data_IF_028217299935
#
_entry.id   IF_028217299935
#
_cell.length_a   1.000
_cell.length_b   1.000
_cell.length_c   1.000
_cell.angle_alpha   90.00
_cell.angle_beta   90.00
_cell.angle_gamma   90.00
#
_symmetry.space_group_name_H-M   'P 1'
#
loop_
_entity.id
_entity.type
_entity.pdbx_description
1 polymer ?
#
# COMPACT_ATOMS: atom_id res chain seq x y z
N UNK A 1 26.04 16.30 -9.22
CA UNK A 1 24.98 16.15 -9.79
C UNK A 1 25.81 16.66 -11.31
N UNK A 2 27.22 17.04 -11.43
CA UNK A 2 27.49 17.53 -12.59
C UNK A 2 27.59 16.73 -13.63
N UNK A 3 27.22 15.00 -13.70
CA UNK A 3 27.38 14.07 -14.99
C UNK A 3 26.39 14.64 -15.71
N UNK A 4 25.25 14.97 -15.06
CA UNK A 4 23.48 15.05 -15.83
C UNK A 4 23.84 16.35 -16.26
N UNK A 5 24.75 17.23 -15.89
CA UNK A 5 24.40 18.61 -16.73
C UNK A 5 25.38 18.75 -18.34
N UNK A 6 26.62 18.45 -18.02
CA UNK A 6 27.12 18.30 -19.09
C UNK A 6 26.46 17.57 -20.28
N UNK A 7 25.74 16.41 -19.82
CA UNK A 7 25.29 15.13 -20.97
C UNK A 7 24.07 16.13 -21.56
N UNK A 8 23.62 17.05 -20.52
CA UNK A 8 22.22 17.94 -21.11
C UNK A 8 22.68 18.92 -22.32
N UNK A 9 23.89 19.60 -21.92
CA UNK A 9 24.49 20.52 -22.51
C UNK A 9 24.84 19.43 -23.93
N UNK A 10 26.14 18.80 -24.10
CA UNK A 10 26.34 18.26 -25.05
C UNK A 10 24.99 17.70 -25.96
N UNK A 11 23.74 16.83 -25.04
CA UNK A 11 23.22 15.94 -25.97
C UNK A 11 22.16 17.58 -26.84
N UNK A 12 22.02 18.43 -26.54
CA UNK A 12 21.67 19.89 -26.92
C UNK A 12 22.60 20.85 -28.12
N UNK A 13 24.02 20.42 -27.49
CA UNK A 13 24.33 20.58 -28.91
C UNK A 13 24.45 20.27 -30.23
N UNK A 14 24.62 18.52 -30.01
CA UNK A 14 24.39 17.73 -31.37
C UNK A 14 22.95 18.00 -31.88
N UNK A 15 22.08 18.29 -30.50
CA UNK A 15 20.58 18.15 -31.32
C UNK A 15 20.83 20.10 -32.10
N UNK A 16 21.18 20.37 -31.89
CA UNK A 16 20.80 22.07 -32.88
C UNK A 16 22.03 22.05 -33.74
N UNK A 17 23.53 21.98 -33.52
CA UNK A 17 24.34 22.17 -34.33
C UNK A 17 25.00 20.82 -35.58
N UNK A 18 24.30 19.30 -35.01
CA UNK A 18 24.49 18.55 -35.70
C UNK A 18 23.34 17.32 -35.55
N UNK A 19 22.13 17.68 -36.43
CA UNK A 19 20.97 16.66 -36.11
C UNK A 19 21.17 15.55 -36.69
N UNK A 20 22.02 15.42 -38.23
CA UNK A 20 22.06 14.27 -38.75
C UNK A 20 22.69 12.91 -37.54
N UNK A 21 23.96 13.23 -37.00
CA UNK A 21 24.70 12.12 -35.97
C UNK A 21 23.64 11.28 -35.00
N UNK A 22 22.38 12.10 -34.76
CA UNK A 22 21.72 11.95 -33.98
C UNK A 22 20.45 10.62 -34.45
N UNK A 23 19.93 11.01 -35.80
CA UNK A 23 19.10 10.49 -37.04
C UNK A 23 19.78 9.09 -37.09
N UNK A 24 21.07 9.31 -37.40
CA UNK A 24 21.84 8.18 -37.74
C UNK A 24 21.97 7.05 -36.50
N UNK A 25 21.77 7.51 -35.55
CA UNK A 25 21.95 6.88 -34.33
C UNK A 25 23.04 6.71 -33.60
N UNK A 26 24.72 7.40 -33.97
CA UNK A 26 25.70 7.61 -33.82
C UNK A 26 26.22 7.84 -32.30
N UNK A 27 25.15 8.50 -31.96
CA UNK A 27 25.02 8.85 -30.41
C UNK A 27 25.16 7.96 -29.35
N UNK A 28 25.71 7.60 -28.61
CA UNK A 28 25.15 6.14 -26.99
C UNK A 28 25.74 7.40 -25.53
N UNK A 29 24.83 6.96 -25.34
CA UNK A 29 24.90 7.32 -23.41
C UNK A 29 25.59 5.67 -22.73
N UNK A 30 26.99 5.86 -22.54
CA UNK A 30 27.11 4.97 -21.48
C UNK A 30 26.25 4.97 -19.81
N UNK A 31 25.45 3.72 -19.87
CA UNK A 31 25.50 3.36 -18.08
C UNK A 31 26.53 3.30 -17.45
N UNK A 32 26.94 3.79 -16.89
CA UNK A 32 27.96 3.24 -15.72
C UNK A 32 27.16 2.33 -14.25
N UNK A 33 27.49 1.85 -13.50
CA UNK A 33 27.18 1.43 -12.53
C UNK A 33 27.21 2.16 -11.26
N UNK A 34 25.99 2.27 -10.78
CA UNK A 34 26.08 3.08 -9.57
C UNK A 34 26.41 2.32 -8.76
N UNK A 35 26.40 0.83 -8.27
CA UNK A 35 26.85 -0.20 -7.31
C UNK A 35 27.92 -1.09 -7.31
N UNK A 36 28.76 -1.14 -6.58
CA UNK A 36 29.64 -2.61 -6.91
C UNK A 36 29.67 -3.16 -5.54
N UNK A 37 28.89 -4.41 -5.46
CA UNK A 37 28.94 -5.12 -4.51
C UNK A 37 29.52 -6.19 -4.66
N UNK A 38 30.16 -6.85 -3.21
CA UNK A 38 30.54 -7.67 -3.10
C UNK A 38 30.13 -8.81 -1.83
N UNK A 39 30.09 -10.07 -2.38
CA UNK A 39 29.81 -11.15 -1.15
C UNK A 39 30.50 -12.20 -1.40
N UNK A 40 31.13 -12.28 0.00
CA UNK A 40 32.11 -13.50 -0.03
C UNK A 40 33.53 -13.40 -1.47
N UNK A 41 33.44 -14.39 -2.16
CA UNK A 41 34.00 -14.17 -3.62
C UNK A 41 34.00 -13.30 -4.68
N UNK A 42 32.34 -13.22 -4.42
CA UNK A 42 31.97 -12.75 -5.58
C UNK A 42 31.60 -11.14 -5.72
N UNK A 43 32.37 -10.43 -6.86
CA UNK A 43 32.04 -9.09 -7.06
C UNK A 43 31.33 -8.87 -8.42
N UNK A 44 29.60 -8.34 -7.97
CA UNK A 44 29.38 -7.77 -9.00
C UNK A 44 28.57 -6.44 -8.95
N UNK A 45 29.00 -5.32 -10.18
CA UNK A 45 28.18 -4.50 -10.85
C UNK A 45 27.10 -4.26 -11.02
N UNK A 46 25.94 -3.27 -10.37
CA UNK A 46 25.15 -3.36 -10.27
C UNK A 46 24.19 -1.24 -10.66
N UNK A 47 23.01 -1.25 -11.49
CA UNK A 47 23.33 -0.24 -12.20
C UNK A 47 22.07 0.85 -11.67
N UNK A 48 21.22 0.18 -11.01
CA UNK A 48 19.94 0.96 -11.03
C UNK A 48 19.83 0.63 -8.95
N UNK A 49 18.67 0.84 -8.08
CA UNK A 49 18.62 0.75 -7.06
C UNK A 49 17.27 -0.30 -6.86
N UNK A 50 16.60 -0.83 -8.45
CA UNK A 50 15.86 -1.62 -8.24
C UNK A 50 16.30 -3.10 -8.43
N UNK A 51 17.64 -3.10 -9.24
CA UNK A 51 18.36 -4.15 -9.39
C UNK A 51 19.18 -4.36 -8.00
N UNK A 52 19.84 -3.76 -7.26
CA UNK A 52 20.09 -3.57 -5.71
C UNK A 52 19.07 -4.23 -4.76
N UNK A 53 18.09 -3.78 -5.02
CA UNK A 53 16.81 -3.82 -4.03
C UNK A 53 16.59 -5.38 -4.38
N UNK A 54 16.88 -6.14 -5.59
CA UNK A 54 16.37 -7.32 -6.27
C UNK A 54 17.51 -8.34 -5.55
N UNK A 55 18.46 -8.27 -5.70
CA UNK A 55 19.92 -8.31 -5.41
C UNK A 55 19.90 -9.01 -3.97
N UNK A 56 19.36 -8.11 -3.09
CA UNK A 56 19.45 -8.14 -1.60
C UNK A 56 18.78 -8.83 -0.90
N UNK A 57 17.07 -8.79 -1.52
CA UNK A 57 16.07 -9.87 -1.29
C UNK A 57 16.59 -11.30 -1.83
N UNK A 58 16.74 -11.92 -3.22
CA UNK A 58 17.58 -12.99 -3.34
C UNK A 58 18.73 -13.34 -2.40
N UNK A 59 19.21 -12.40 -1.68
CA UNK A 59 20.24 -12.96 -0.73
C UNK A 59 19.58 -13.23 0.95
N UNK A 60 18.68 -12.41 0.64
CA UNK A 60 18.15 -12.74 2.14
C UNK A 60 16.63 -14.18 2.02
N UNK A 61 16.61 -14.23 1.13
CA UNK A 61 15.95 -15.54 0.52
C UNK A 61 16.75 -16.67 0.61
N UNK A 62 17.84 -16.60 -0.03
CA UNK A 62 18.36 -17.84 0.05
C UNK A 62 18.87 -18.78 0.96
N UNK A 63 18.68 -18.59 2.30
CA UNK A 63 18.97 -19.21 3.50
C UNK A 63 17.42 -18.81 4.58
N UNK A 64 16.34 -17.91 4.10
CA UNK A 64 15.85 -18.12 5.03
C UNK A 64 14.62 -19.09 4.60
N UNK A 65 13.91 -19.66 5.46
CA UNK A 65 12.40 -20.39 6.15
C UNK A 65 11.63 -19.76 6.88
N UNK A 66 10.31 -19.64 6.17
CA UNK A 66 9.58 -19.95 6.89
C UNK A 66 8.81 -20.91 7.78
N UNK A 67 8.52 -20.83 9.20
CA UNK A 67 8.09 -22.05 10.03
C UNK A 67 6.30 -21.49 10.27
N UNK A 68 5.45 -22.27 9.99
CA UNK A 68 4.09 -21.44 10.78
C UNK A 68 3.66 -22.34 11.42
N UNK A 69 3.23 -21.89 12.23
CA UNK A 69 2.21 -22.62 13.38
C UNK A 69 2.25 -24.07 13.60
N UNK A 70 1.69 -24.28 12.24
CA UNK A 70 1.27 -25.74 11.49
C UNK A 70 2.27 -26.86 11.54
N UNK A 71 3.75 -26.03 11.70
CA UNK A 71 4.93 -27.20 11.48
C UNK A 71 5.56 -26.64 10.19
N UNK A 72 4.73 -26.59 9.23
CA UNK A 72 5.12 -26.37 7.46
C UNK A 72 5.86 -25.23 7.28
N UNK A 73 7.19 -25.55 6.93
CA UNK A 73 8.33 -24.94 6.09
C UNK A 73 7.71 -24.19 4.16
N UNK A 74 7.92 -22.78 4.54
CA UNK A 74 7.88 -22.22 3.12
C UNK A 74 9.22 -21.74 2.77
N UNK A 75 9.59 -22.13 2.55
CA UNK A 75 11.17 -21.88 1.35
C UNK A 75 11.28 -21.70 0.22
N UNK A 76 12.64 -21.02 -0.46
CA UNK A 76 12.89 -21.33 -1.79
C UNK A 76 11.88 -20.55 -2.83
N UNK A 77 11.14 -20.98 -3.70
CA UNK A 77 10.42 -20.23 -4.59
C UNK A 77 9.45 -19.43 -4.32
N UNK A 78 8.77 -20.62 -3.35
CA UNK A 78 7.55 -20.05 -2.36
C UNK A 78 7.45 -18.84 -1.65
N UNK A 79 8.91 -18.96 -0.86
CA UNK A 79 9.17 -17.52 0.16
C UNK A 79 9.08 -16.76 -0.43
N UNK A 80 10.01 -16.46 -2.02
CA UNK A 80 10.56 -15.61 -2.46
C UNK A 80 9.16 -14.72 -3.42
N UNK A 81 8.20 -15.75 -3.98
CA UNK A 81 6.85 -15.30 -4.45
C UNK A 81 6.05 -14.47 -3.29
N UNK A 82 6.10 -15.27 -2.33
CA UNK A 82 5.37 -14.47 -1.00
C UNK A 82 6.03 -12.91 -0.54
N UNK A 83 7.19 -12.55 -0.63
CA UNK A 83 8.35 -11.81 -0.14
C UNK A 83 7.82 -10.52 -1.76
N UNK A 84 7.88 -11.10 -3.11
CA UNK A 84 7.60 -10.27 -3.60
C UNK A 84 5.71 -9.87 -3.77
N UNK A 85 4.87 -10.39 -3.08
CA UNK A 85 3.36 -9.81 -2.84
C UNK A 85 3.35 -8.69 -1.91
N UNK A 86 4.36 -9.50 -1.01
CA UNK A 86 4.46 -8.25 0.10
C UNK A 86 5.15 -7.18 -0.13
N UNK A 87 6.21 -7.15 -0.46
CA UNK A 87 6.77 -5.53 -1.42
C UNK A 87 6.06 -4.48 -1.54
N UNK A 88 5.18 -5.58 -3.04
CA UNK A 88 4.16 -4.66 -3.90
C UNK A 88 3.11 -3.91 -2.81
N UNK A 89 2.79 -4.96 -1.88
CA UNK A 89 1.86 -4.65 -0.99
C UNK A 89 2.16 -3.29 -0.40
N UNK A 90 3.33 -3.35 0.70
CA UNK A 90 3.80 -2.25 0.98
C UNK A 90 4.09 -1.07 -0.19
N UNK A 91 4.39 -1.05 -1.10
CA UNK A 91 4.59 -0.04 -2.02
C UNK A 91 3.15 0.73 -2.03
N UNK A 92 2.25 -0.04 -2.68
CA UNK A 92 0.61 0.32 -2.47
C UNK A 92 0.31 1.22 -1.73
N UNK A 93 0.69 0.44 -0.21
CA UNK A 93 0.15 1.28 0.96
C UNK A 93 1.01 2.54 1.14
N UNK A 94 2.54 2.76 0.68
CA UNK A 94 3.50 3.53 0.48
C UNK A 94 2.65 4.70 0.10
N UNK A 95 2.26 4.47 -1.33
CA UNK A 95 1.44 5.42 -2.12
C UNK A 95 0.05 5.83 -1.62
N UNK A 96 -0.27 5.02 -0.86
CA UNK A 96 -2.15 5.30 -0.44
C UNK A 96 -1.63 5.98 0.73
N UNK A 97 -0.52 6.54 1.67
CA UNK A 97 -0.54 6.63 3.08
C UNK A 97 -0.40 8.11 3.04
N UNK A 98 -0.26 8.66 1.59
CA UNK A 98 -0.33 10.23 1.51
C UNK A 98 -1.88 11.00 1.82
N UNK A 99 -3.04 10.22 1.76
CA UNK A 99 -4.25 10.01 2.04
C UNK A 99 -4.98 9.46 2.79
N UNK A 100 -4.38 8.09 3.29
CA UNK A 100 -4.89 7.25 4.01
C UNK A 100 -3.98 6.80 5.30
N UNK A 101 -4.01 6.87 6.24
CA UNK A 101 -3.28 5.95 7.37
C UNK A 101 -2.70 5.06 7.18
N UNK A 102 -1.18 4.90 6.86
CA UNK A 102 -0.75 3.81 6.66
C UNK A 102 -0.87 2.34 7.54
N UNK A 103 -0.93 2.69 8.78
CA UNK A 103 -1.35 1.57 9.62
C UNK A 103 -3.04 0.74 9.09
N UNK A 104 -3.72 1.71 9.07
CA UNK A 104 -5.01 1.51 8.69
C UNK A 104 -5.15 0.68 7.40
N UNK A 105 -4.33 1.33 6.50
CA UNK A 105 -3.58 0.30 5.34
C UNK A 105 -3.26 -1.36 5.62
N UNK A 106 -2.29 -1.12 6.69
CA UNK A 106 -1.76 -2.43 6.96
C UNK A 106 -3.06 -3.41 7.55
N UNK A 107 -3.72 -2.78 8.25
CA UNK A 107 -4.65 -3.70 9.08
C UNK A 107 -6.01 -4.08 8.42
N UNK A 108 -6.12 -3.34 6.79
CA UNK A 108 -6.90 -3.83 5.73
C UNK A 108 -6.52 -5.35 4.82
N UNK A 109 -4.64 -4.86 5.17
CA UNK A 109 -4.13 -6.13 4.09
C UNK A 109 -4.38 -6.82 5.00
N UNK A 110 -3.79 -7.44 6.15
CA UNK A 110 -4.04 -8.15 7.18
C UNK A 110 -5.12 -9.18 7.26
N UNK A 111 -6.63 -8.66 6.18
CA UNK A 111 -7.76 -8.87 6.07
C UNK A 111 -8.91 -8.62 7.22
N UNK A 112 -8.59 -7.41 7.45
CA UNK A 112 -10.03 -6.74 7.83
C UNK A 112 -10.73 -6.26 6.57
N UNK A 113 -12.23 -6.84 6.94
CA UNK A 113 -13.31 -6.35 5.52
C UNK A 113 -13.92 -5.08 6.29
N UNK A 114 -13.99 -3.74 5.64
CA UNK A 114 -14.77 -3.08 5.74
C UNK A 114 -16.26 -2.93 5.20
N UNK A 115 -17.38 -2.85 5.97
CA UNK A 115 -18.46 -2.67 5.50
C UNK A 115 -18.98 -1.61 6.03
N UNK A 116 -19.31 -0.69 4.47
CA UNK A 116 -19.92 0.71 5.00
C UNK A 116 -20.78 0.45 4.34
N UNK A 117 -22.17 -0.40 4.25
CA UNK A 117 -23.36 -0.21 3.44
C UNK A 117 -24.53 0.10 4.58
N UNK A 118 -24.34 -0.15 5.48
CA UNK A 118 -25.18 0.45 6.92
C UNK A 118 -24.37 0.92 8.05
N UNK A 119 -25.23 1.99 8.39
CA UNK A 119 -24.71 2.56 10.09
C UNK A 119 -24.16 1.60 10.99
N UNK A 120 -24.66 0.22 11.60
CA UNK A 120 -24.32 -0.30 12.67
C UNK A 120 -23.00 -1.17 11.85
N UNK A 121 -23.13 -1.59 10.59
CA UNK A 121 -21.79 -2.19 10.07
C UNK A 121 -20.51 -1.51 9.76
N UNK A 122 -20.95 0.05 9.72
CA UNK A 122 -19.94 0.85 9.62
C UNK A 122 -19.18 1.01 10.89
N UNK A 123 -20.16 1.04 12.00
CA UNK A 123 -19.58 1.17 13.30
C UNK A 123 -18.95 -0.25 13.73
N UNK A 124 -19.47 -1.43 13.24
CA UNK A 124 -18.59 -2.27 13.64
C UNK A 124 -17.36 -2.50 13.14
N UNK A 125 -17.36 -2.39 11.81
CA UNK A 125 -16.04 -2.03 11.03
C UNK A 125 -14.97 -0.82 11.49
N UNK A 126 -15.35 0.18 11.93
CA UNK A 126 -14.80 1.32 12.89
C UNK A 126 -14.04 0.55 14.07
N UNK A 127 -15.28 -0.34 14.69
CA UNK A 127 -14.88 -1.20 16.05
C UNK A 127 -14.00 -1.93 15.65
N UNK A 128 -14.25 -3.04 15.28
CA UNK A 128 -13.06 -4.16 14.10
C UNK A 128 -11.22 -3.78 14.25
N UNK A 129 -11.56 -2.24 13.35
CA UNK A 129 -10.31 -1.42 12.76
C UNK A 129 -9.72 -0.83 14.22
N UNK A 130 -10.35 -0.22 14.96
CA UNK A 130 -9.66 0.35 16.33
C UNK A 130 -9.06 -0.76 17.07
N UNK A 131 -9.53 -2.10 17.09
CA UNK A 131 -9.25 -2.85 17.99
C UNK A 131 -8.17 -3.37 17.33
N UNK A 132 -7.77 -3.71 16.23
CA UNK A 132 -6.88 -4.06 15.58
C UNK A 132 -5.24 -3.26 15.39
N UNK A 133 -5.41 -2.17 15.27
CA UNK A 133 -4.88 -0.69 15.48
C UNK A 133 -4.08 -0.36 16.53
N UNK A 134 -5.08 -0.81 17.72
CA UNK A 134 -4.35 -0.39 18.99
C UNK A 134 -3.61 -1.42 19.59
N UNK A 135 -3.64 -3.08 18.97
CA UNK A 135 -2.55 -4.06 19.44
C UNK A 135 -1.29 -3.88 18.60
N UNK A 136 -1.09 -3.24 17.73
CA UNK A 136 -0.09 -2.75 16.69
C UNK A 136 0.87 -1.34 16.86
N UNK A 137 0.26 -0.47 17.68
CA UNK A 137 1.26 0.70 17.89
C UNK A 137 1.92 0.70 19.27
N UNK A 138 3.38 0.96 19.04
CA UNK A 138 3.96 0.99 20.45
C UNK A 138 4.55 2.00 21.00
N UNK A 139 3.81 3.20 20.29
CA UNK A 139 3.32 4.57 20.48
C UNK A 139 2.25 4.75 21.65
N UNK A 140 2.10 6.03 22.73
CA UNK A 140 1.58 6.24 23.72
C UNK A 140 -0.06 6.71 23.09
N UNK A 141 -0.22 7.09 22.07
CA UNK A 141 -1.68 7.71 21.60
C UNK A 141 -2.07 6.67 20.72
N UNK A 142 -3.26 6.50 22.00
CA UNK A 142 -4.79 5.84 21.09
C UNK A 142 -5.35 6.01 19.76
N UNK A 143 -5.17 6.10 18.70
CA UNK A 143 -6.32 6.17 17.56
C UNK A 143 -7.16 6.02 17.89
N UNK A 144 -8.04 7.32 17.27
CA UNK A 144 -9.45 7.27 17.34
C UNK A 144 -10.46 6.82 16.11
N UNK A 145 -10.94 6.05 16.24
CA UNK A 145 -11.75 5.71 14.73
C UNK A 145 -13.25 6.08 15.15
N UNK A 146 -13.86 6.90 14.33
CA UNK A 146 -15.27 6.90 14.42
C UNK A 146 -15.76 6.61 12.43
N UNK A 147 -17.27 6.30 12.97
CA UNK A 147 -18.31 6.18 11.43
C UNK A 147 -18.67 7.52 11.85
N UNK A 148 -18.96 8.51 10.61
CA UNK A 148 -19.55 9.93 10.81
C UNK A 148 -20.50 10.10 9.41
N UNK A 149 -22.14 9.75 10.01
CA UNK A 149 -22.86 10.03 8.65
C UNK A 149 -23.19 11.55 8.45
N UNK A 150 -22.79 11.74 6.95
CA UNK A 150 -22.82 13.41 6.50
C UNK A 150 -24.28 13.72 5.90
N UNK A 151 -25.12 14.14 6.91
CA UNK A 151 -26.63 14.38 6.42
C UNK A 151 -27.56 14.40 6.28
N UNK A 152 -29.07 14.50 5.91
CA UNK A 152 -30.07 14.08 5.99
C UNK A 152 -30.39 13.53 4.49
N UNK A 153 -29.27 13.71 3.68
CA UNK A 153 -30.16 13.83 2.01
C UNK A 153 -28.81 13.23 1.32
N UNK A 154 -28.13 13.05 1.81
CA UNK A 154 -26.56 11.60 0.89
C UNK A 154 -26.13 10.64 2.38
N UNK A 155 -26.79 9.51 1.67
CA UNK A 155 -26.13 8.33 2.54
C UNK A 155 -24.66 7.96 2.32
N UNK A 156 -23.48 8.87 2.80
CA UNK A 156 -22.05 8.64 2.66
C UNK A 156 -21.86 8.48 3.61
N UNK A 157 -21.45 7.38 3.96
CA UNK A 157 -20.60 6.56 5.54
C UNK A 157 -19.22 6.80 5.28
N UNK A 158 -18.61 7.82 6.36
CA UNK A 158 -17.49 8.07 6.54
C UNK A 158 -16.62 7.55 7.76
N UNK A 159 -15.53 6.71 7.29
CA UNK A 159 -14.95 6.46 8.75
C UNK A 159 -13.76 7.76 8.65
N UNK A 160 -13.80 8.29 9.94
CA UNK A 160 -12.68 8.88 10.33
C UNK A 160 -11.32 8.37 11.37
N UNK A 161 -10.62 8.63 10.94
CA UNK A 161 -9.20 8.43 11.41
C UNK A 161 -8.64 9.04 12.03
N UNK A 162 -8.57 9.42 13.32
CA UNK A 162 -7.93 10.44 13.75
C UNK A 162 -5.92 9.68 14.39
N UNK A 163 -5.31 10.39 13.74
CA UNK A 163 -3.75 10.49 14.69
C UNK A 163 -3.42 11.43 14.63
N UNK A 164 -3.24 11.73 15.87
CA UNK A 164 -2.44 13.01 16.42
C UNK A 164 -1.00 12.63 15.97
N UNK A 165 -0.70 13.09 14.80
CA UNK A 165 1.07 13.02 14.60
C UNK A 165 1.58 14.44 14.33
N UNK A 166 3.02 14.48 15.05
CA UNK A 166 3.57 15.27 15.21
C UNK A 166 3.44 16.87 14.10
N UNK A 167 3.07 16.63 13.51
CA UNK A 167 2.76 16.95 12.01
C UNK A 167 1.32 17.18 11.82
N UNK A 168 0.68 17.38 12.06
CA UNK A 168 -0.79 17.86 12.40
C UNK A 168 -1.42 17.28 10.87
N UNK A 169 -1.40 16.00 9.88
CA UNK A 169 -2.01 15.58 9.23
C UNK A 169 -3.04 14.89 9.67
N UNK A 170 -4.69 15.51 9.26
CA UNK A 170 -5.51 13.89 9.68
C UNK A 170 -5.86 12.64 8.64
N UNK A 171 -5.32 11.86 8.63
CA UNK A 171 -5.67 11.09 7.74
C UNK A 171 -7.09 10.65 7.67
N UNK A 172 -7.71 10.85 6.20
CA UNK A 172 -9.16 10.57 6.69
C UNK A 172 -9.51 9.79 5.31
N UNK A 173 -9.93 8.70 5.62
CA UNK A 173 -10.31 7.33 4.63
C UNK A 173 -11.57 7.56 4.55
N UNK A 174 -11.72 8.14 2.74
CA UNK A 174 -13.53 7.99 2.12
C UNK A 174 -13.34 7.18 1.56
N UNK A 175 -14.71 6.31 1.59
CA UNK A 175 -15.21 5.43 0.91
C UNK A 175 -16.21 5.14 0.91
N UNK A 176 -17.20 5.37 -0.10
CA UNK A 176 -18.33 5.78 -0.44
C UNK A 176 -19.23 4.24 -0.89
N UNK A 177 -19.47 3.85 0.15
CA UNK A 177 -20.82 2.36 0.10
C UNK A 177 -22.34 2.95 -1.03
N UNK A 178 -22.61 2.00 -2.14
CA UNK A 178 -23.90 2.47 -2.10
C UNK A 178 -25.20 1.77 -1.33
N UNK A 179 -25.44 2.95 -0.66
CA UNK A 179 -26.74 2.64 0.18
C UNK A 179 -27.91 2.05 -0.59
N UNK A 180 -28.41 0.48 -0.40
CA UNK A 180 -29.58 0.06 -0.65
C UNK A 180 -30.60 0.21 0.19
N UNK A 181 -31.59 0.73 -0.28
CA UNK A 181 -33.64 0.97 0.13
C UNK A 181 -33.61 -0.58 1.17
N UNK A 182 -34.06 -0.55 1.83
CA UNK A 182 -34.50 -1.13 2.77
C UNK A 182 -35.75 -1.46 2.57
N UNK A 183 -36.45 -3.16 2.20
CA UNK A 183 -38.13 -2.95 2.02
C UNK A 183 -38.58 -3.13 3.47
N UNK A 184 -39.56 -2.03 2.70
CA UNK A 184 -40.19 -2.20 4.19
C UNK A 184 -41.23 -3.47 4.32
N UNK A 185 -41.65 -3.70 5.65
CA UNK A 185 -41.77 -5.37 6.46
C UNK A 185 -43.17 -4.61 6.71
N UNK A 186 -44.08 -5.13 6.12
CA UNK A 186 -45.82 -5.02 5.79
C UNK A 186 -46.28 -5.81 7.01
N UNK A 187 -47.17 -5.09 8.02
CA UNK A 187 -47.57 -5.67 9.31
C UNK A 187 -48.67 -7.11 8.59
N UNK A 188 -48.64 -7.93 9.58
CA UNK A 188 -49.48 -9.42 9.11
C UNK A 188 -50.12 -9.40 10.44
N UNK A 189 -50.99 -8.45 11.21
CA UNK A 189 -51.92 -8.88 12.07
C UNK A 189 -52.63 -10.51 11.87
N UNK A 190 -52.29 -11.22 12.67
CA UNK A 190 -53.08 -12.89 12.30
C UNK A 190 -54.48 -12.05 14.04
N UNK A 191 -55.63 -12.44 13.30
CA UNK A 191 -56.99 -12.79 13.97
C UNK A 191 -56.95 -13.86 14.44
N UNK A 192 -57.57 -14.42 15.09
CA UNK A 192 -57.82 -15.39 15.98
C UNK A 192 -59.20 -16.24 14.87
N UNK A 193 -59.64 -17.97 14.80
CA UNK A 193 -60.56 -18.35 14.58
C UNK A 193 -60.45 -19.84 14.42
N UNK A 194 -60.86 -21.00 14.75
CA UNK A 194 -61.86 -21.43 15.47
C UNK A 194 -61.92 -23.05 15.57
N UNK A 195 -61.86 -23.21 17.17
CA UNK A 195 -62.84 -24.91 17.62
C UNK A 195 -62.56 -25.29 19.22
#
# INVERSE_FOLDING_TARGET
MDGSHIRTLLLTFFYRQMPDIIERGHVYIAQPPLYKIKHGKEERYIKDDNELNAYLLRLAMEKAALVNPDGSEVAGDALTELARQYQLAEAVIGRLARIVDSDALRAIADGIELDLDSAAAAEASATALKAKLSLRLIYPRRPSVQARQQGAQESALTLSLCRIARSGLKGLLRSQGPARKTPQSGAHRSRQKTL
#
